data_IF_823146064067
#
_entry.id   IF_823146064067
#
_cell.length_a   1.000
_cell.length_b   1.000
_cell.length_c   1.000
_cell.angle_alpha   90.00
_cell.angle_beta   90.00
_cell.angle_gamma   90.00
#
_symmetry.space_group_name_H-M   'P 1'
#
loop_
_entity.id
_entity.type
_entity.pdbx_description
1 polymer ?
#
# COMPACT_ATOMS: atom_id res chain seq x y z
N UNK A 1 -2.40 -4.11 -28.23
CA UNK A 1 -2.68 -5.65 -27.66
C UNK A 1 -1.53 -6.70 -28.10
N UNK A 2 -0.94 -6.44 -29.50
CA UNK A 2 0.20 -7.02 -30.00
C UNK A 2 1.36 -7.82 -28.87
N UNK A 3 1.91 -6.40 -28.75
CA UNK A 3 3.00 -7.15 -27.69
C UNK A 3 2.67 -7.60 -26.37
N UNK A 4 1.07 -7.51 -25.71
CA UNK A 4 0.27 -8.00 -24.49
C UNK A 4 0.58 -9.86 -25.11
N UNK A 5 0.03 -9.66 -26.28
CA UNK A 5 -0.39 -11.15 -27.26
C UNK A 5 1.16 -11.97 -27.28
N UNK A 6 2.42 -11.16 -27.45
CA UNK A 6 3.66 -11.79 -28.29
C UNK A 6 4.09 -12.19 -26.62
N UNK A 7 3.74 -11.37 -25.54
CA UNK A 7 5.12 -11.44 -24.25
C UNK A 7 3.91 -12.30 -23.50
N UNK A 8 2.83 -12.21 -23.30
CA UNK A 8 1.63 -12.84 -21.92
C UNK A 8 1.97 -14.27 -22.02
N UNK A 9 2.58 -14.98 -21.63
CA UNK A 9 2.64 -16.88 -21.95
C UNK A 9 1.84 -17.21 -20.72
N UNK A 10 1.52 -16.67 -19.80
CA UNK A 10 0.37 -17.68 -19.11
C UNK A 10 -0.56 -16.40 -18.12
N UNK A 11 -1.43 -17.29 -17.91
CA UNK A 11 -2.02 -16.23 -16.97
C UNK A 11 -2.01 -16.84 -15.24
N UNK A 12 -1.24 -16.67 -14.51
CA UNK A 12 -1.20 -17.06 -13.16
C UNK A 12 -1.83 -16.19 -12.30
N UNK A 13 -2.23 -16.53 -10.97
CA UNK A 13 -2.36 -16.08 -10.13
C UNK A 13 -1.43 -15.83 -9.29
N UNK A 14 -1.38 -14.39 -8.69
CA UNK A 14 -0.05 -13.87 -8.07
C UNK A 14 -0.53 -13.96 -6.28
N UNK A 15 0.10 -15.06 -6.28
CA UNK A 15 -0.39 -15.92 -5.10
C UNK A 15 -0.33 -14.43 -3.75
N UNK A 16 0.14 -13.35 -3.65
CA UNK A 16 -0.15 -12.97 -3.19
C UNK A 16 -1.77 -12.31 -2.72
N UNK A 17 -2.55 -12.16 -3.55
CA UNK A 17 -3.75 -11.17 -3.78
C UNK A 17 -4.80 -12.62 -3.21
N UNK A 18 -5.69 -11.95 -2.46
CA UNK A 18 -6.56 -12.43 -2.17
C UNK A 18 -8.34 -11.43 -2.22
N UNK A 19 -9.69 -11.73 -2.03
CA UNK A 19 -10.66 -11.19 -2.02
C UNK A 19 -10.95 -10.14 -0.94
N UNK A 20 -9.79 -10.02 -0.40
CA UNK A 20 -10.13 -8.98 1.19
C UNK A 20 -9.72 -7.80 0.87
N UNK A 21 -10.26 -6.50 1.38
CA UNK A 21 -10.04 -5.20 1.37
C UNK A 21 -8.48 -4.70 1.31
N UNK A 22 -7.22 -5.75 2.18
CA UNK A 22 -6.13 -5.29 2.58
C UNK A 22 -5.14 -5.90 1.00
N UNK A 23 -6.08 -6.74 0.70
CA UNK A 23 -5.76 -7.13 -0.85
C UNK A 23 -5.88 -5.84 -2.05
N UNK A 24 -7.01 -5.38 -1.83
CA UNK A 24 -7.05 -4.46 -2.50
C UNK A 24 -6.30 -3.09 -2.50
N UNK A 25 -6.06 -2.77 -1.44
CA UNK A 25 -5.20 -1.77 -0.57
C UNK A 25 -3.98 -1.93 -0.99
N UNK A 26 -2.90 -3.17 -1.36
CA UNK A 26 -1.95 -3.36 -1.43
C UNK A 26 -1.57 -3.10 -3.19
N UNK A 27 -2.74 -3.71 -3.97
CA UNK A 27 -2.94 -2.86 -5.35
C UNK A 27 -2.61 -1.60 -5.28
N UNK A 28 -3.65 -0.93 -4.39
CA UNK A 28 -3.20 0.43 -4.98
C UNK A 28 -2.32 1.09 -4.75
N UNK A 29 -1.27 0.43 -3.31
CA UNK A 29 -0.17 0.71 -2.98
C UNK A 29 0.89 0.56 -4.39
N UNK A 30 0.77 -0.83 -4.64
CA UNK A 30 1.74 -1.44 -6.00
C UNK A 30 1.76 -0.67 -7.15
N UNK A 31 0.37 0.63 -7.24
CA UNK A 31 0.34 1.00 -8.56
C UNK A 31 0.36 2.70 -8.26
N UNK A 32 0.87 3.13 -6.87
CA UNK A 32 1.52 4.27 -6.46
C UNK A 32 0.13 4.83 -6.68
N UNK A 33 -1.25 4.43 -6.34
CA UNK A 33 -2.65 4.75 -6.16
C UNK A 33 -3.33 4.42 -4.87
N UNK A 34 -2.66 4.14 -3.83
CA UNK A 34 -2.76 4.31 -2.74
C UNK A 34 -3.66 6.14 -2.01
N UNK A 35 -5.13 5.78 -1.73
CA UNK A 35 -5.47 6.61 -1.38
C UNK A 35 -5.09 7.53 -0.05
N UNK A 36 -3.78 8.50 -0.04
CA UNK A 36 -3.67 9.32 0.69
C UNK A 36 -3.87 10.90 0.38
N UNK A 37 -3.85 11.00 1.27
CA UNK A 37 -4.19 13.01 1.68
C UNK A 37 -2.66 13.25 0.74
N UNK A 38 -1.71 13.43 0.07
CA UNK A 38 -0.76 13.36 -0.99
C UNK A 38 -1.23 13.23 -2.38
N UNK A 39 -2.11 11.98 -2.53
CA UNK A 39 -2.12 11.36 -3.68
C UNK A 39 -3.44 12.44 -3.67
N UNK A 40 -4.38 12.18 -3.14
CA UNK A 40 -5.76 13.41 -3.45
C UNK A 40 -5.29 14.93 -3.45
N UNK A 41 -4.24 15.21 -2.78
CA UNK A 41 -4.02 16.77 -2.97
C UNK A 41 -3.28 17.14 -4.90
N UNK A 42 -3.32 16.42 -5.20
CA UNK A 42 -2.69 16.19 -6.41
C UNK A 42 -4.25 16.30 -7.71
N UNK A 43 -5.51 16.49 -6.89
CA UNK A 43 -6.75 16.53 -7.66
C UNK A 43 -7.46 17.39 -7.35
N UNK A 44 -7.13 17.75 -5.59
CA UNK A 44 -7.73 18.77 -4.72
C UNK A 44 -6.84 19.80 -4.46
N UNK A 45 -7.67 20.76 -3.83
CA UNK A 45 -7.21 22.28 -3.38
C UNK A 45 -6.67 21.56 -1.89
N UNK A 46 -6.87 20.43 -1.19
CA UNK A 46 -6.62 19.87 -0.21
C UNK A 46 -4.81 20.40 0.20
N UNK A 47 -4.77 21.42 0.97
CA UNK A 47 -3.59 21.66 1.34
C UNK A 47 -2.69 21.13 2.92
N UNK A 48 -3.81 20.56 3.84
CA UNK A 48 -3.41 19.74 4.98
C UNK A 48 -2.94 18.35 4.24
N UNK A 49 -1.45 17.76 3.78
CA UNK A 49 -1.01 16.44 3.35
C UNK A 49 -0.81 15.27 4.78
N UNK A 50 -1.09 16.06 6.43
CA UNK A 50 -0.19 15.41 6.93
C UNK A 50 -1.09 14.47 7.32
N UNK A 51 -0.39 13.39 8.25
CA UNK A 51 -1.03 11.60 7.94
C UNK A 51 -1.79 11.97 9.09
N UNK A 52 -3.46 12.03 9.41
CA UNK A 52 -4.03 11.91 10.33
C UNK A 52 -4.12 10.93 11.27
N UNK A 53 -3.05 9.51 10.78
CA UNK A 53 -3.00 8.67 11.99
C UNK A 53 -2.16 9.26 13.05
N UNK A 54 -1.25 9.66 12.48
CA UNK A 54 0.56 9.96 13.76
C UNK A 54 0.67 11.87 13.70
N UNK A 55 0.37 12.51 12.86
CA UNK A 55 -0.07 13.65 13.07
C UNK A 55 1.45 14.55 12.82
N UNK A 56 2.54 13.70 12.21
CA UNK A 56 3.90 14.18 12.21
C UNK A 56 4.48 14.20 10.80
N UNK A 57 4.28 13.36 9.68
CA UNK A 57 5.00 13.60 8.12
C UNK A 57 3.84 13.66 7.34
N UNK A 58 3.99 13.88 6.38
CA UNK A 58 3.27 13.98 5.09
C UNK A 58 2.72 12.01 4.87
N UNK A 59 1.37 12.39 4.79
CA UNK A 59 0.76 10.56 4.29
C UNK A 59 0.82 10.14 2.85
N UNK A 60 1.99 10.12 2.80
CA UNK A 60 2.67 8.72 1.67
C UNK A 60 2.16 7.74 1.64
N UNK A 61 2.18 7.10 0.78
CA UNK A 61 2.06 5.39 0.44
C UNK A 61 3.55 5.28 1.29
N UNK A 62 4.20 5.60 1.39
CA UNK A 62 6.21 4.85 1.80
C UNK A 62 5.79 5.18 2.96
N UNK A 63 5.36 6.66 3.68
CA UNK A 63 4.96 6.77 4.76
C UNK A 63 4.29 5.92 5.60
N UNK A 64 3.07 5.11 5.28
CA UNK A 64 1.68 4.81 5.67
C UNK A 64 2.17 3.20 5.66
N UNK A 65 3.50 2.67 4.99
CA UNK A 65 3.88 1.36 4.93
C UNK A 65 5.24 1.51 5.32
N UNK A 66 5.72 2.18 5.32
CA UNK A 66 7.20 2.16 6.36
C UNK A 66 7.46 2.68 7.55
N UNK A 67 6.82 3.95 7.49
CA UNK A 67 7.59 4.72 8.83
C UNK A 67 6.09 5.70 9.91
N UNK A 68 5.10 5.15 9.55
CA UNK A 68 4.22 5.36 10.27
C UNK A 68 4.03 4.80 11.74
N UNK A 69 4.69 5.49 12.51
CA UNK A 69 4.43 5.04 13.99
C UNK A 69 2.82 4.95 14.85
N UNK A 70 2.14 5.71 13.65
CA UNK A 70 1.02 5.54 14.94
C UNK A 70 -0.14 3.95 14.16
N UNK A 71 0.84 3.50 13.46
CA UNK A 71 0.22 2.08 13.00
C UNK A 71 1.62 1.13 13.50
N UNK A 72 1.37 -0.18 13.89
CA UNK A 72 2.90 -1.02 13.76
C UNK A 72 3.42 -0.60 12.75
N UNK A 73 4.75 -0.20 12.34
CA UNK A 73 5.22 -0.35 10.88
C UNK A 73 6.01 -1.93 10.60
N UNK A 74 5.96 -2.16 9.50
CA UNK A 74 6.42 -3.40 8.78
C UNK A 74 7.78 -3.72 9.35
N UNK A 75 8.23 -3.94 10.70
CA UNK A 75 9.46 -3.97 11.48
C UNK A 75 10.98 -4.30 9.79
N UNK A 76 11.59 -3.70 10.67
CA UNK A 76 12.86 -3.62 9.81
C UNK A 76 13.54 -2.59 8.36
N UNK A 77 14.35 -2.75 8.07
CA UNK A 77 15.38 -2.67 7.09
C UNK A 77 14.84 -2.78 5.37
N UNK A 78 13.36 -2.35 5.53
CA UNK A 78 12.40 -3.53 4.27
C UNK A 78 12.20 -2.30 3.43
N UNK A 79 12.93 -2.28 2.32
CA UNK A 79 12.36 -1.15 0.88
C UNK A 79 10.95 -1.55 0.39
N UNK A 80 10.19 -0.44 -0.02
CA UNK A 80 8.99 0.01 -0.24
C UNK A 80 8.67 -1.53 -1.55
N UNK A 81 9.66 -1.62 -2.43
CA UNK A 81 9.75 -2.76 -3.41
C UNK A 81 9.08 -3.84 -2.84
N UNK A 82 10.04 -4.39 -1.61
CA UNK A 82 9.79 -5.87 -1.06
C UNK A 82 8.43 -5.30 -0.40
N UNK A 83 8.31 -4.72 0.53
CA UNK A 83 6.57 -4.42 1.25
C UNK A 83 5.77 -4.83 0.37
N UNK A 84 5.75 -4.13 -0.61
CA UNK A 84 4.60 -4.28 -1.98
C UNK A 84 4.45 -5.87 -2.57
N UNK A 85 5.53 -6.34 -2.36
CA UNK A 85 6.15 -7.82 -2.76
C UNK A 85 6.24 -7.72 -4.40
N UNK A 86 7.00 -6.82 -4.72
CA UNK A 86 7.77 -6.97 -5.67
C UNK A 86 8.79 -8.44 -6.03
N UNK A 87 8.95 -9.06 -6.64
CA UNK A 87 9.94 -9.88 -6.65
C UNK A 87 11.61 -9.78 -6.56
N UNK A 88 12.38 -9.95 -5.93
CA UNK A 88 13.83 -10.30 -5.59
C UNK A 88 14.40 -10.69 -7.05
N UNK A 89 15.77 -10.33 -7.28
CA UNK A 89 16.98 -10.80 -8.52
C UNK A 89 16.57 -12.31 -8.43
N UNK A 90 16.20 -13.42 -7.80
CA UNK A 90 15.59 -14.55 -7.68
C UNK A 90 14.40 -14.85 -8.16
N UNK A 91 13.52 -14.14 -8.39
CA UNK A 91 12.21 -14.21 -8.36
C UNK A 91 11.49 -14.49 -7.44
N UNK A 92 11.78 -14.30 -6.10
CA UNK A 92 11.20 -14.76 -4.97
C UNK A 92 10.31 -13.60 -4.58
N UNK A 93 9.16 -13.97 -3.88
CA UNK A 93 8.40 -12.78 -3.36
C UNK A 93 8.82 -13.38 -1.04
N UNK A 94 8.79 -12.36 -0.61
CA UNK A 94 8.94 -12.55 0.52
C UNK A 94 6.81 -12.51 1.48
N UNK A 95 6.44 -13.26 1.29
CA UNK A 95 4.90 -13.53 1.39
C UNK A 95 4.59 -13.11 2.75
N UNK A 96 5.39 -13.32 3.80
CA UNK A 96 5.25 -12.66 5.59
C UNK A 96 5.58 -11.57 5.28
N UNK A 97 6.39 -10.64 4.70
CA UNK A 97 6.31 -8.97 4.74
C UNK A 97 5.17 -8.79 3.95
N UNK A 98 4.68 -9.07 2.95
CA UNK A 98 3.77 -8.47 1.93
C UNK A 98 1.84 -9.34 2.81
N UNK A 99 2.25 -9.80 3.87
CA UNK A 99 1.27 -10.19 4.70
C UNK A 99 1.24 -8.67 6.16
N UNK A 100 2.44 -8.76 6.61
CA UNK A 100 2.49 -7.74 7.47
C UNK A 100 2.21 -6.35 6.67
N UNK A 101 2.69 -5.66 5.34
CA UNK A 101 2.14 -4.93 4.60
C UNK A 101 0.35 -4.51 4.59
N UNK A 102 0.18 -6.09 4.16
CA UNK A 102 -1.17 -5.91 4.19
C UNK A 102 -2.34 -6.02 5.78
N UNK A 103 -1.62 -5.91 6.88
CA UNK A 103 -2.15 -5.96 7.74
C UNK A 103 -2.27 -4.58 8.36
N UNK A 104 -0.82 -3.95 7.86
CA UNK A 104 -0.82 -2.27 8.23
C UNK A 104 -1.44 -1.58 7.06
N UNK A 105 -1.60 -1.93 6.10
CA UNK A 105 -2.61 -1.32 4.94
C UNK A 105 -4.12 -0.91 5.80
N UNK A 106 -4.84 -2.21 5.96
CA UNK A 106 -6.09 -2.27 6.98
C UNK A 106 -5.95 -1.72 8.12
N UNK A 107 -4.96 -1.95 9.06
CA UNK A 107 -5.38 -0.93 10.08
C UNK A 107 -5.42 0.90 9.71
N UNK A 108 -4.50 0.81 9.01
CA UNK A 108 -4.67 2.59 7.98
C UNK A 108 -6.33 2.61 8.17
N UNK A 109 -6.78 1.60 7.38
CA UNK A 109 -8.13 1.98 6.77
C UNK A 109 -8.94 2.32 7.78
N UNK A 110 -8.86 1.47 8.75
CA UNK A 110 -9.71 1.03 10.11
C UNK A 110 -9.24 2.64 10.77
N UNK A 111 -8.60 2.93 10.93
CA UNK A 111 -7.95 4.48 11.51
C UNK A 111 -8.28 5.62 11.13
N UNK A 112 -8.17 5.64 9.70
CA UNK A 112 -9.12 6.74 9.09
C UNK A 112 -10.55 6.61 8.83
N UNK A 113 -11.16 5.67 8.80
CA UNK A 113 -12.76 5.79 8.27
C UNK A 113 -13.33 5.59 10.08
N UNK A 114 -12.52 5.51 11.25
CA UNK A 114 -13.17 5.66 12.30
C UNK A 114 -13.51 7.08 12.50
N UNK A 115 -12.53 7.79 12.34
CA UNK A 115 -12.02 9.23 11.78
C UNK A 115 -13.24 9.87 11.16
N UNK A 116 -14.10 9.17 10.37
CA UNK A 116 -15.01 9.43 9.41
C UNK A 116 -15.94 8.91 9.64
N UNK A 117 -16.35 8.83 10.66
CA UNK A 117 -18.32 8.76 11.12
C UNK A 117 -18.22 9.81 11.36
N UNK A 118 -18.40 11.15 10.31
CA UNK A 118 -19.23 12.41 10.50
C UNK A 118 -21.04 11.82 10.36
N UNK A 119 -21.57 11.96 10.90
CA UNK A 119 -23.22 12.56 11.54
C UNK A 119 -23.91 12.34 10.18
#
# INVERSE_FOLDING_TARGET
LQVYREYKREIRSYGIFDNSRASALLFEARTVMLRTKTHLAKYTDVTDKTCGICGKEEKASEHVILACKGIQPTQGDVTLWKAVGFRNDRGEVNFETVQNTKDQLNDSWHRNNEVVRIV
#
